data_IF_864731688155
#
_entry.id   IF_864731688155
#
_cell.length_a   1.000
_cell.length_b   1.000
_cell.length_c   1.000
_cell.angle_alpha   90.00
_cell.angle_beta   90.00
_cell.angle_gamma   90.00
#
_symmetry.space_group_name_H-M   'P 1'
#
loop_
_entity.id
_entity.type
_entity.pdbx_description
1 polymer ?
#
# COMPACT_ATOMS: atom_id res chain seq x y z
N UNK A 1 1.04 -0.48 -3.37
CA UNK A 1 2.08 -1.91 -3.93
C UNK A 1 1.60 -3.12 -3.67
N UNK A 2 2.06 -3.66 -2.80
CA UNK A 2 1.99 -4.81 -1.94
C UNK A 2 0.70 -5.65 -1.86
N UNK A 3 -0.17 -4.96 -1.34
CA UNK A 3 -1.54 -5.75 -1.60
C UNK A 3 -1.86 -5.91 -2.74
N UNK A 4 -1.93 -5.07 -3.94
CA UNK A 4 -2.31 -5.07 -5.47
C UNK A 4 -1.78 -6.42 -6.13
N UNK A 5 0.03 -6.59 -5.64
CA UNK A 5 0.89 -7.62 -6.17
C UNK A 5 0.10 -8.81 -5.64
N UNK A 6 0.48 -9.02 -3.99
CA UNK A 6 -0.60 -9.96 -3.58
C UNK A 6 -1.98 -10.74 -4.15
N UNK A 7 -2.49 -9.55 -4.19
CA UNK A 7 -3.66 -10.21 -5.10
C UNK A 7 -3.11 -10.34 -6.62
N UNK A 8 -2.28 -9.39 -7.12
CA UNK A 8 -2.15 -10.40 -8.37
C UNK A 8 -2.01 -12.14 -8.46
N UNK A 9 -1.19 -12.10 -7.30
CA UNK A 9 -0.24 -13.45 -6.99
C UNK A 9 -1.60 -14.52 -6.50
N UNK A 10 -2.66 -14.00 -5.96
CA UNK A 10 -3.56 -15.07 -5.48
C UNK A 10 -4.56 -15.25 -6.85
N UNK A 11 -4.56 -14.38 -7.74
CA UNK A 11 -5.31 -14.84 -9.15
C UNK A 11 -4.70 -15.87 -9.98
N UNK A 12 -2.98 -16.30 -10.15
CA UNK A 12 -2.53 -17.48 -10.30
C UNK A 12 -2.40 -18.58 -10.37
N UNK A 13 -2.84 -19.64 -11.12
CA UNK A 13 -2.84 -20.94 -11.01
C UNK A 13 -1.89 -21.37 -10.14
N UNK A 14 -2.12 -22.46 -9.52
CA UNK A 14 -0.99 -23.30 -8.82
C UNK A 14 -0.04 -24.26 -9.18
N UNK A 15 -0.15 -24.54 -10.45
CA UNK A 15 0.28 -25.47 -11.46
C UNK A 15 0.67 -25.79 -12.87
N UNK A 16 -0.73 -25.06 -13.63
CA UNK A 16 -0.21 -24.89 -14.95
C UNK A 16 -1.57 -23.58 -15.49
N UNK A 17 -0.99 -23.59 -16.67
CA UNK A 17 -1.80 -22.33 -17.24
C UNK A 17 -0.71 -20.53 -16.85
N UNK A 18 0.17 -20.58 -16.34
CA UNK A 18 0.66 -19.58 -15.29
C UNK A 18 0.84 -18.05 -16.65
N UNK A 19 1.32 -18.42 -18.05
CA UNK A 19 1.46 -17.54 -19.01
C UNK A 19 0.20 -16.92 -19.52
N UNK A 20 -0.81 -18.12 -20.05
CA UNK A 20 -2.06 -17.86 -20.15
C UNK A 20 -3.03 -16.85 -18.79
N UNK A 21 -3.32 -17.34 -17.64
CA UNK A 21 -3.21 -16.38 -16.53
C UNK A 21 -2.88 -14.87 -16.34
N UNK A 22 -1.36 -15.09 -16.73
CA UNK A 22 -0.74 -13.37 -16.69
C UNK A 22 -0.98 -12.79 -17.97
N UNK A 23 -0.86 -13.23 -19.01
CA UNK A 23 -2.14 -12.62 -20.23
C UNK A 23 -3.46 -12.16 -20.39
N UNK A 24 -4.65 -13.07 -19.76
CA UNK A 24 -5.63 -12.56 -19.20
C UNK A 24 -5.45 -11.38 -18.23
N UNK A 25 -4.66 -11.94 -16.81
CA UNK A 25 -4.63 -10.70 -15.95
C UNK A 25 -4.14 -9.11 -16.45
N UNK A 26 -3.20 -9.35 -17.64
CA UNK A 26 -2.68 -7.78 -17.89
C UNK A 26 -3.73 -7.29 -19.04
N UNK A 27 -4.60 -8.04 -19.51
CA UNK A 27 -5.48 -7.60 -20.56
C UNK A 27 -6.79 -7.12 -19.59
N UNK A 28 -6.79 -7.82 -18.96
CA UNK A 28 -8.29 -7.30 -17.55
C UNK A 28 -7.91 -5.97 -16.91
N UNK A 29 -6.57 -5.84 -16.61
CA UNK A 29 -5.78 -4.75 -15.81
C UNK A 29 -6.95 -4.10 -15.31
N UNK A 30 -7.07 -3.37 -15.83
CA UNK A 30 -7.82 -2.12 -15.17
C UNK A 30 -9.81 -2.65 -14.43
N UNK A 31 -9.71 -3.64 -14.88
CA UNK A 31 -11.43 -4.18 -14.53
C UNK A 31 -10.70 -5.13 -13.18
N UNK A 32 -9.74 -5.33 -12.40
CA UNK A 32 -8.96 -5.92 -11.99
C UNK A 32 -8.64 -4.93 -10.61
N UNK A 33 -8.55 -3.98 -11.12
CA UNK A 33 -7.92 -2.59 -10.38
C UNK A 33 -8.78 -2.00 -9.45
N UNK A 34 -10.30 -2.18 -10.27
CA UNK A 34 -11.26 -1.93 -9.65
C UNK A 34 -11.60 -2.76 -8.66
N UNK A 35 -11.23 -4.43 -8.43
CA UNK A 35 -12.17 -5.13 -7.87
C UNK A 35 -10.56 -5.26 -6.75
N UNK A 36 -9.30 -4.86 -7.03
CA UNK A 36 -8.64 -4.73 -5.75
C UNK A 36 -8.96 -3.21 -5.08
N UNK A 37 -9.48 -1.93 -5.45
CA UNK A 37 -10.21 -1.23 -4.69
C UNK A 37 -11.01 -1.44 -3.79
N UNK A 38 -12.27 -2.41 -4.19
CA UNK A 38 -13.44 -2.59 -3.70
C UNK A 38 -13.00 -3.62 -2.59
N UNK A 39 -11.93 -4.30 -2.92
CA UNK A 39 -11.08 -5.65 -1.70
C UNK A 39 -10.74 -4.52 -0.91
N UNK A 40 -9.81 -4.06 -1.03
CA UNK A 40 -8.64 -3.48 -0.16
C UNK A 40 -9.32 -1.75 0.64
N UNK A 41 -10.49 -1.43 0.39
CA UNK A 41 -10.63 -0.36 0.60
C UNK A 41 -10.02 0.79 0.02
N UNK A 42 -9.34 0.70 -1.11
CA UNK A 42 -8.27 1.47 -1.65
C UNK A 42 -9.12 2.88 -2.48
N UNK A 43 -8.41 3.92 -2.32
CA UNK A 43 -8.57 5.27 -3.11
C UNK A 43 -7.77 5.27 -4.61
N UNK A 44 -8.71 6.02 -5.49
CA UNK A 44 -7.62 6.14 -6.27
C UNK A 44 -6.21 7.21 -6.49
N UNK A 45 -6.22 7.95 -5.41
CA UNK A 45 -4.90 7.79 -5.10
C UNK A 45 -3.71 7.46 -4.37
N UNK A 46 -4.46 5.91 -4.46
CA UNK A 46 -3.19 4.88 -4.04
C UNK A 46 -2.83 4.04 -4.98
N UNK A 47 -3.54 3.93 -6.03
CA UNK A 47 -3.53 3.09 -7.42
C UNK A 47 -2.13 3.87 -8.19
N UNK A 48 -1.72 2.92 -8.74
CA UNK A 48 -0.76 3.72 -9.64
C UNK A 48 -1.13 3.60 -11.04
N UNK A 49 -0.67 4.08 -11.92
CA UNK A 49 -1.07 4.52 -12.84
C UNK A 49 -1.01 3.12 -14.41
N UNK A 50 -2.34 2.92 -15.00
CA UNK A 50 -2.37 1.68 -15.27
C UNK A 50 -1.61 0.88 -16.61
N UNK A 51 -1.09 1.73 -17.35
CA UNK A 51 -0.25 2.02 -18.63
C UNK A 51 1.04 1.75 -17.84
N UNK A 52 1.96 2.55 -17.13
CA UNK A 52 2.88 1.83 -16.27
C UNK A 52 3.43 1.07 -15.74
N UNK A 53 2.06 0.46 -15.09
CA UNK A 53 2.34 -0.35 -14.09
C UNK A 53 1.84 -1.87 -15.15
N UNK A 54 1.09 -1.76 -16.05
CA UNK A 54 1.03 -3.02 -17.42
C UNK A 54 2.36 -2.98 -18.06
N UNK A 55 3.45 -2.10 -18.24
CA UNK A 55 4.81 -1.88 -18.66
C UNK A 55 5.94 -3.05 -17.98
N UNK A 56 5.53 -2.40 -16.06
CA UNK A 56 6.18 -3.16 -15.29
C UNK A 56 5.95 -4.82 -15.22
N UNK A 57 4.15 -5.28 -15.17
CA UNK A 57 4.03 -6.07 -15.47
C UNK A 57 4.36 -7.45 -16.64
N UNK A 58 4.87 -6.92 -17.58
CA UNK A 58 5.23 -7.41 -18.68
C UNK A 58 6.82 -8.48 -18.66
N UNK A 59 7.62 -7.00 -17.49
CA UNK A 59 8.53 -7.95 -17.50
C UNK A 59 9.17 -8.57 -16.35
N UNK A 60 8.14 -8.64 -15.55
CA UNK A 60 7.58 -9.42 -14.29
C UNK A 60 6.70 -10.92 -14.80
N UNK A 61 7.61 -12.23 -14.01
CA UNK A 61 6.71 -13.43 -14.48
C UNK A 61 5.79 -13.20 -12.63
N UNK A 62 4.47 -13.27 -12.72
CA UNK A 62 3.68 -13.38 -11.45
C UNK A 62 3.76 -14.65 -10.46
N UNK A 63 4.68 -15.43 -11.16
CA UNK A 63 4.51 -16.47 -10.56
C UNK A 63 5.49 -16.67 -9.59
N UNK A 64 7.04 -15.42 -10.03
CA UNK A 64 7.68 -15.39 -9.14
C UNK A 64 7.74 -14.53 -8.24
N UNK A 65 6.42 -13.81 -7.70
CA UNK A 65 6.20 -12.45 -7.30
C UNK A 65 6.00 -13.72 -5.42
N UNK A 66 6.54 -13.08 -4.43
CA UNK A 66 6.63 -13.58 -3.30
C UNK A 66 5.21 -13.26 -2.95
N UNK A 67 4.57 -14.38 -2.33
CA UNK A 67 3.54 -14.63 -1.58
C UNK A 67 3.30 -13.76 -0.18
N UNK A 68 2.88 -12.24 -0.64
CA UNK A 68 2.77 -11.30 0.96
C UNK A 68 2.33 -12.09 2.33
N UNK A 69 3.53 -12.31 3.29
CA UNK A 69 3.02 -12.66 4.74
C UNK A 69 2.16 -12.30 5.40
N UNK A 70 0.98 -12.98 5.54
CA UNK A 70 0.02 -12.35 6.29
C UNK A 70 0.39 -11.21 7.53
N UNK A 71 1.81 -11.99 8.06
CA UNK A 71 2.48 -11.39 9.86
C UNK A 71 3.01 -10.12 9.30
N UNK A 72 3.79 -9.53 8.00
CA UNK A 72 4.18 -8.54 7.62
C UNK A 72 3.38 -7.78 6.82
N UNK A 73 2.36 -7.89 6.50
CA UNK A 73 1.03 -7.13 6.23
C UNK A 73 0.64 -6.07 7.37
N UNK A 74 0.23 -7.26 8.78
CA UNK A 74 -0.61 -6.30 10.06
C UNK A 74 0.57 -6.36 10.85
N UNK A 75 1.88 -6.31 10.91
CA UNK A 75 2.90 -5.31 11.50
C UNK A 75 2.95 -4.10 10.83
N UNK A 76 2.88 -3.92 9.73
CA UNK A 76 3.13 -2.94 8.91
C UNK A 76 1.81 -1.87 9.16
N UNK A 77 0.35 -2.67 9.63
CA UNK A 77 -1.47 -2.13 9.57
C UNK A 77 -0.87 -1.91 10.73
N UNK A 78 -0.57 -2.50 12.06
CA UNK A 78 -0.05 -1.92 13.46
C UNK A 78 1.08 -0.66 13.58
N UNK A 79 1.63 -0.23 13.04
CA UNK A 79 2.43 0.55 12.68
C UNK A 79 2.28 1.61 12.68
N UNK A 80 1.61 1.86 11.36
CA UNK A 80 0.01 2.81 11.02
C UNK A 80 -0.80 3.27 11.88
N UNK A 81 -1.59 2.48 12.43
CA UNK A 81 -2.04 2.82 14.00
C UNK A 81 -1.69 2.67 14.90
N UNK A 82 -0.32 2.67 15.21
CA UNK A 82 -0.52 2.74 16.71
C UNK A 82 0.67 3.85 16.83
N UNK A 83 1.92 3.81 15.40
CA UNK A 83 2.73 4.26 15.63
C UNK A 83 3.20 5.98 15.43
N UNK A 84 2.23 5.99 14.13
CA UNK A 84 1.94 6.87 13.88
C UNK A 84 1.54 8.22 14.39
N UNK A 85 0.49 7.71 15.08
CA UNK A 85 -0.51 8.46 16.21
C UNK A 85 0.37 9.13 17.40
N UNK A 86 1.18 8.01 18.07
CA UNK A 86 2.61 8.82 18.78
C UNK A 86 3.20 9.36 18.84
N UNK A 87 3.89 9.43 17.29
CA UNK A 87 4.97 10.64 16.64
C UNK A 87 3.70 11.56 16.41
N UNK A 88 2.80 11.71 15.94
CA UNK A 88 2.26 13.00 15.76
C UNK A 88 2.20 13.84 16.94
N UNK A 89 2.04 12.84 18.31
CA UNK A 89 1.23 13.82 19.44
C UNK A 89 2.70 14.07 20.07
N UNK A 90 3.91 13.29 19.59
CA UNK A 90 5.00 13.75 20.47
C UNK A 90 5.51 14.81 19.65
N UNK A 91 5.14 15.00 18.15
CA UNK A 91 5.83 15.92 17.30
C UNK A 91 4.88 17.46 18.04
N UNK A 92 3.89 17.28 18.42
CA UNK A 92 2.88 18.04 18.57
C UNK A 92 3.17 18.86 19.89
N UNK A 93 3.53 17.41 21.13
CA UNK A 93 3.66 18.08 22.24
C UNK A 93 4.93 18.90 22.25
N UNK A 94 6.42 18.49 21.09
CA UNK A 94 7.30 19.22 20.95
C UNK A 94 7.43 20.89 20.37
N UNK A 95 6.15 20.97 19.60
CA UNK A 95 5.48 22.13 18.77
C UNK A 95 4.75 22.83 20.27
N UNK A 96 4.42 22.33 20.89
CA UNK A 96 3.57 23.08 21.94
C UNK A 96 4.25 23.47 22.85
N UNK A 97 5.47 22.78 23.05
CA UNK A 97 6.41 23.24 24.19
C UNK A 97 7.44 24.46 24.01
N UNK A 98 7.74 24.29 22.77
CA UNK A 98 8.66 25.38 22.13
C UNK A 98 7.35 26.86 22.07
N UNK A 99 6.13 26.68 21.80
CA UNK A 99 5.66 27.95 21.55
C UNK A 99 5.29 28.59 22.76
N UNK A 100 4.96 27.69 23.76
CA UNK A 100 4.94 28.40 25.16
C UNK A 100 6.11 28.77 25.96
N UNK A 101 7.59 28.52 25.28
CA UNK A 101 8.73 29.11 25.83
C UNK A 101 9.24 30.16 24.90
N UNK A 102 8.17 30.37 23.95
CA UNK A 102 8.45 31.65 22.82
C UNK A 102 7.04 32.67 23.32
N UNK A 103 6.72 32.79 23.93
CA UNK A 103 6.03 34.25 24.89
C UNK A 103 6.63 34.32 26.15
N UNK A 104 7.02 36.00 26.15
CA UNK A 104 7.49 36.37 26.62
C UNK A 104 6.77 36.95 28.00
N UNK A 105 7.61 36.26 29.51
CA UNK A 105 7.16 36.79 30.88
C UNK A 105 6.99 38.13 30.76
N UNK A 106 6.21 38.93 30.37
CA UNK A 106 5.96 40.34 30.54
C UNK A 106 4.51 40.48 30.64
N UNK A 107 3.82 40.27 31.88
CA UNK A 107 2.73 40.70 32.57
C UNK A 107 2.81 40.00 34.10
N UNK A 108 3.53 40.44 35.00
CA UNK A 108 2.40 40.64 36.66
C UNK A 108 3.63 41.79 37.06
#
# INVERSE_FOLDING_TARGET
>A
HIRILSYLKSCMPKYFFHEAAQFYITTQLPHIFEKIKSHYELTDSDMPDITEFRKVLHLLHLEDIPVASRKTLRRLDAIIDQKFPLIFQKVNAITSAFELKSVPRELR
#
